data_IF_678168652632
#
_entry.id   IF_678168652632
#
_cell.length_a   1.000
_cell.length_b   1.000
_cell.length_c   1.000
_cell.angle_alpha   90.00
_cell.angle_beta   90.00
_cell.angle_gamma   90.00
#
_symmetry.space_group_name_H-M   'P 1'
#
loop_
_entity.id
_entity.type
_entity.pdbx_description
1 polymer ?
#
# COMPACT_ATOMS: atom_id res chain seq x y z
N UNK A 1 -5.67 -20.91 -13.86
CA UNK A 1 -7.36 -21.21 -14.21
C UNK A 1 -7.98 -19.81 -15.31
N UNK A 2 -8.97 -19.30 -15.85
CA UNK A 2 -9.58 -18.75 -16.47
C UNK A 2 -10.53 -17.61 -15.31
N UNK A 3 -10.68 -16.11 -16.34
CA UNK A 3 -11.65 -15.60 -15.69
C UNK A 3 -13.02 -16.45 -15.14
N UNK A 4 -13.74 -17.38 -15.91
CA UNK A 4 -14.93 -18.20 -15.04
C UNK A 4 -14.87 -18.77 -14.23
N UNK A 5 -13.52 -19.61 -13.98
CA UNK A 5 -13.66 -20.72 -12.71
C UNK A 5 -12.96 -19.71 -11.88
N UNK A 6 -12.48 -18.44 -11.74
CA UNK A 6 -12.21 -18.06 -10.71
C UNK A 6 -13.19 -17.56 -9.83
N UNK A 7 -14.03 -16.85 -11.26
CA UNK A 7 -15.59 -16.07 -10.65
C UNK A 7 -16.35 -17.04 -10.17
N UNK A 8 -16.57 -18.61 -10.35
CA UNK A 8 -16.90 -19.08 -9.55
C UNK A 8 -16.45 -19.53 -8.26
N UNK A 9 -15.32 -19.91 -8.48
CA UNK A 9 -14.24 -20.47 -7.55
C UNK A 9 -14.55 -19.35 -6.21
N UNK A 10 -14.73 -17.95 -6.63
CA UNK A 10 -14.39 -16.62 -5.35
C UNK A 10 -15.58 -16.66 -4.94
N UNK A 11 -16.53 -16.92 -5.98
CA UNK A 11 -18.29 -16.18 -5.40
C UNK A 11 -18.31 -14.76 -5.68
N UNK A 12 -17.69 -14.49 -7.02
CA UNK A 12 -17.92 -13.00 -7.22
C UNK A 12 -18.17 -12.89 -9.07
N UNK A 13 -18.28 -12.05 -9.08
CA UNK A 13 -18.89 -11.11 -10.74
C UNK A 13 -17.67 -11.53 -11.34
N UNK A 14 -18.00 -11.89 -12.91
CA UNK A 14 -16.45 -12.35 -13.47
C UNK A 14 -16.08 -11.06 -14.36
N UNK A 15 -16.93 -9.52 -13.39
CA UNK A 15 -15.70 -8.38 -14.18
C UNK A 15 -15.39 -7.69 -12.96
N UNK A 16 -15.86 -8.26 -11.60
CA UNK A 16 -14.98 -8.11 -10.48
C UNK A 16 -13.28 -8.62 -10.69
N UNK A 17 -13.31 -10.20 -11.44
CA UNK A 17 -12.22 -10.83 -11.19
C UNK A 17 -11.22 -10.21 -12.69
N UNK A 18 -11.98 -9.40 -13.85
CA UNK A 18 -10.93 -8.68 -14.74
C UNK A 18 -10.64 -7.54 -14.33
N UNK A 19 -11.28 -7.23 -12.96
CA UNK A 19 -10.64 -5.90 -12.18
C UNK A 19 -9.90 -5.86 -11.44
N UNK A 20 -9.98 -7.54 -10.94
CA UNK A 20 -8.27 -7.47 -9.73
C UNK A 20 -6.92 -7.61 -10.70
N UNK A 21 -7.50 -8.16 -11.89
CA UNK A 21 -6.20 -8.91 -13.21
C UNK A 21 -5.97 -7.24 -13.13
N UNK A 22 -6.25 -6.23 -14.11
CA UNK A 22 -6.09 -5.10 -14.87
C UNK A 22 -5.52 -4.52 -13.43
N UNK A 23 -5.93 -4.79 -12.31
CA UNK A 23 -5.69 -3.64 -10.87
C UNK A 23 -3.84 -3.82 -10.63
N UNK A 24 -3.86 -5.36 -11.32
CA UNK A 24 -2.04 -6.13 -10.71
C UNK A 24 -1.91 -6.68 -9.41
N UNK A 25 -3.63 -6.74 -8.69
CA UNK A 25 -3.92 -6.91 -7.27
C UNK A 25 -3.45 -8.75 -7.27
N UNK A 26 -3.50 -9.03 -8.66
CA UNK A 26 -3.50 -10.73 -8.74
C UNK A 26 -2.01 -10.63 -9.95
N UNK A 27 -0.70 -10.80 -8.43
CA UNK A 27 0.55 -11.12 -9.57
C UNK A 27 0.38 -12.17 -10.34
N UNK A 28 1.21 -12.07 -11.62
CA UNK A 28 0.80 -13.34 -12.61
C UNK A 28 0.34 -13.29 -13.52
N UNK A 29 -0.74 -12.64 -13.08
CA UNK A 29 -2.20 -13.01 -14.45
C UNK A 29 -1.51 -12.29 -15.68
N UNK A 30 -2.34 -12.69 -16.86
CA UNK A 30 -1.38 -11.97 -17.59
C UNK A 30 -2.67 -12.26 -19.12
N UNK A 31 -2.57 -11.94 -20.16
CA UNK A 31 -3.43 -12.05 -21.39
C UNK A 31 -2.73 -12.98 -21.97
N UNK A 32 -3.72 -14.55 -22.86
CA UNK A 32 -3.11 -15.07 -23.20
C UNK A 32 -2.83 -14.64 -24.74
N UNK A 33 -1.60 -14.69 -25.08
CA UNK A 33 -1.35 -14.30 -26.60
C UNK A 33 -1.82 -15.36 -27.89
N UNK A 34 -1.89 -16.44 -27.40
CA UNK A 34 -2.56 -17.41 -28.22
C UNK A 34 -3.55 -16.98 -29.08
N UNK A 35 -3.65 -17.45 -30.67
CA UNK A 35 -4.58 -16.87 -31.66
C UNK A 35 -5.96 -17.20 -30.60
N UNK A 36 -5.94 -18.47 -30.85
CA UNK A 36 -7.78 -19.09 -30.21
C UNK A 36 -8.17 -18.75 -28.92
N UNK A 37 -7.27 -18.06 -28.29
CA UNK A 37 -7.74 -17.80 -26.65
C UNK A 37 -6.79 -15.89 -26.18
N UNK A 38 -6.48 -15.20 -27.69
CA UNK A 38 -6.52 -14.03 -27.32
C UNK A 38 -7.11 -12.63 -26.70
N UNK A 39 -6.20 -12.10 -25.86
CA UNK A 39 -7.00 -11.84 -24.66
C UNK A 39 -7.75 -12.06 -23.45
N UNK A 40 -8.31 -13.71 -23.18
CA UNK A 40 -8.18 -13.94 -22.29
C UNK A 40 -7.01 -13.93 -20.95
N UNK A 41 -7.90 -13.36 -20.01
CA UNK A 41 -6.74 -13.46 -19.03
C UNK A 41 -6.55 -14.66 -18.15
N UNK A 42 -5.80 -15.19 -18.03
CA UNK A 42 -5.07 -16.54 -17.07
C UNK A 42 -4.56 -16.02 -15.48
N UNK A 43 -5.06 -16.68 -14.98
CA UNK A 43 -4.98 -16.02 -13.28
C UNK A 43 -4.13 -17.38 -12.53
N UNK A 44 -3.21 -17.46 -12.07
CA UNK A 44 -2.20 -18.51 -10.95
C UNK A 44 -3.99 -18.93 -10.28
N UNK A 45 -3.47 -20.38 -9.84
CA UNK A 45 -4.15 -20.97 -8.61
C UNK A 45 -4.10 -20.18 -7.19
N UNK A 46 -4.59 -19.56 -6.68
CA UNK A 46 -4.70 -18.58 -5.29
C UNK A 46 -5.79 -18.20 -4.80
N UNK A 47 -5.87 -17.68 -3.83
CA UNK A 47 -7.33 -17.19 -2.76
C UNK A 47 -7.59 -15.75 -3.89
N UNK A 48 -8.96 -15.54 -3.56
CA UNK A 48 -9.64 -14.28 -4.00
C UNK A 48 -8.62 -13.19 -2.62
N UNK A 49 -8.53 -12.31 -3.84
CA UNK A 49 -7.98 -10.57 -3.54
C UNK A 49 -9.01 -10.53 -2.09
N UNK A 50 -8.57 -10.50 -0.85
CA UNK A 50 -9.39 -9.70 0.28
C UNK A 50 -9.40 -8.19 0.11
N UNK A 51 -9.34 -7.38 -0.44
CA UNK A 51 -9.56 -6.02 -0.98
C UNK A 51 -9.09 -5.61 -2.22
N UNK A 52 -9.79 -4.25 -2.94
CA UNK A 52 -9.48 -4.30 -4.27
C UNK A 52 -7.96 -3.46 -3.81
N UNK A 53 -7.47 -3.03 -4.97
CA UNK A 53 -6.47 -2.08 -5.19
C UNK A 53 -6.08 -1.16 -4.16
N UNK A 54 -7.15 -0.18 -4.24
CA UNK A 54 -7.15 0.84 -3.12
C UNK A 54 -6.97 0.42 -1.73
N UNK A 55 -7.55 -0.83 -1.40
CA UNK A 55 -7.67 -1.12 -0.04
C UNK A 55 -6.31 -2.05 0.16
N UNK A 56 -5.75 -2.70 -0.86
CA UNK A 56 -4.17 -3.53 -0.82
C UNK A 56 -3.00 -2.08 -0.60
N UNK A 57 -3.12 -1.46 -1.41
CA UNK A 57 -2.44 0.05 -1.09
C UNK A 57 -2.44 0.67 -0.34
N UNK A 58 -3.79 1.24 0.29
CA UNK A 58 -3.91 1.58 1.88
C UNK A 58 -2.60 0.82 3.02
N UNK A 59 -2.79 -0.38 2.83
CA UNK A 59 -2.28 -1.11 3.82
C UNK A 59 -0.64 -1.64 3.53
N UNK A 60 -0.13 -1.72 1.83
CA UNK A 60 0.86 -1.11 1.58
C UNK A 60 1.82 0.18 2.37
N UNK A 61 0.79 1.33 2.46
CA UNK A 61 1.77 2.20 2.83
C UNK A 61 1.58 2.46 4.23
N UNK A 62 0.72 1.80 5.30
CA UNK A 62 0.40 1.39 6.60
C UNK A 62 2.11 0.73 7.26
N UNK A 63 2.71 -0.18 6.10
CA UNK A 63 4.03 -0.44 6.25
C UNK A 63 5.09 0.87 5.95
N UNK A 64 4.87 1.36 5.11
CA UNK A 64 5.88 2.80 5.07
C UNK A 64 5.85 3.30 6.29
N UNK A 65 4.65 3.72 6.79
CA UNK A 65 3.93 4.44 7.80
C UNK A 65 4.97 4.01 8.94
N UNK A 66 4.51 2.55 9.31
CA UNK A 66 5.16 1.92 10.48
C UNK A 66 6.59 2.06 10.59
N UNK A 67 7.47 1.53 9.60
CA UNK A 67 9.13 1.55 9.15
C UNK A 67 9.63 2.78 9.59
N UNK A 68 8.51 4.31 9.52
CA UNK A 68 9.04 5.07 9.45
C UNK A 68 8.80 5.88 11.10
N UNK A 69 8.12 4.97 12.24
CA UNK A 69 7.85 5.14 12.95
C UNK A 69 6.39 5.35 14.01
N UNK A 70 5.52 5.64 12.72
CA UNK A 70 4.39 5.56 13.19
C UNK A 70 3.46 4.73 14.37
N UNK A 71 2.54 4.80 15.07
CA UNK A 71 1.99 3.88 15.42
C UNK A 71 0.61 3.77 15.51
N UNK A 72 0.19 2.89 14.04
CA UNK A 72 -1.34 2.96 13.78
C UNK A 72 -2.46 1.87 14.42
N UNK A 73 -3.55 2.39 14.94
CA UNK A 73 -4.65 1.99 15.95
C UNK A 73 -5.48 1.09 14.89
N UNK A 74 -5.23 -0.28 14.86
CA UNK A 74 -6.52 -0.91 14.17
C UNK A 74 -8.01 -0.71 15.02
N UNK A 75 -8.62 -0.05 14.18
CA UNK A 75 -10.10 -0.12 15.16
C UNK A 75 -10.75 -0.83 14.55
N UNK A 76 -10.11 -1.66 12.91
CA UNK A 76 -11.02 -3.01 12.20
C UNK A 76 -10.87 -4.09 12.98
N UNK A 77 -11.47 -4.99 12.37
CA UNK A 77 -11.52 -6.44 12.64
C UNK A 77 -10.15 -7.04 11.93
N UNK A 78 -9.62 -7.37 13.84
CA UNK A 78 -8.01 -8.24 13.31
C UNK A 78 -7.95 -9.02 12.77
N UNK A 79 -8.91 -10.02 12.54
CA UNK A 79 -9.11 -11.12 11.46
C UNK A 79 -8.90 -10.41 10.28
N UNK A 80 -9.60 -9.48 9.74
CA UNK A 80 -9.44 -8.91 8.07
C UNK A 80 -8.43 -8.02 7.91
N UNK A 81 -7.69 -7.93 9.07
CA UNK A 81 -6.17 -7.13 8.97
C UNK A 81 -5.53 -8.37 8.54
N UNK A 82 -5.67 -9.41 9.49
CA UNK A 82 -4.45 -10.37 9.09
C UNK A 82 -4.59 -11.15 7.88
N UNK A 83 -6.22 -10.84 7.29
CA UNK A 83 -6.49 -12.06 6.08
C UNK A 83 -5.06 -10.89 5.19
N UNK A 84 -5.47 -9.57 5.50
CA UNK A 84 -4.77 -8.69 4.03
C UNK A 84 -3.36 -8.89 4.34
N UNK A 85 -2.49 -8.70 5.16
CA UNK A 85 -1.13 -8.79 5.28
C UNK A 85 -0.98 -10.19 4.78
N UNK A 86 -1.64 -11.35 5.34
CA UNK A 86 -1.35 -12.25 4.39
C UNK A 86 -1.29 -12.48 2.79
N UNK A 87 -2.51 -12.14 2.61
CA UNK A 87 -2.37 -12.01 1.14
C UNK A 87 -1.24 -10.92 0.63
N UNK A 88 -0.75 -10.02 1.34
CA UNK A 88 0.54 -9.18 0.72
C UNK A 88 1.55 -9.66 0.75
N UNK A 89 1.68 -10.52 1.51
CA UNK A 89 2.77 -11.64 2.08
C UNK A 89 3.03 -12.75 0.94
N UNK A 90 1.78 -13.58 0.70
CA UNK A 90 1.43 -14.78 0.02
C UNK A 90 1.74 -14.60 -1.59
N UNK A 91 1.10 -13.18 -1.83
CA UNK A 91 1.43 -12.62 -3.34
C UNK A 91 3.12 -11.38 -3.48
N UNK A 92 3.81 -12.35 -2.40
CA UNK A 92 4.94 -11.65 -2.79
C UNK A 92 4.87 -9.24 -3.12
N UNK A 93 4.23 -9.25 -2.42
CA UNK A 93 4.19 -7.40 -2.53
C UNK A 93 5.10 -7.07 -1.52
N UNK A 94 5.51 -8.45 -0.54
CA UNK A 94 6.37 -7.44 0.58
C UNK A 94 7.70 -8.79 1.02
N UNK A 95 8.49 -8.79 1.93
CA UNK A 95 8.84 -9.87 2.22
C UNK A 95 8.57 -10.10 3.32
N UNK A 96 8.36 -11.41 4.11
CA UNK A 96 7.91 -12.85 4.80
C UNK A 96 6.77 -11.73 6.12
N UNK A 97 5.50 -11.63 6.59
CA UNK A 97 4.97 -11.21 7.29
C UNK A 97 4.45 -11.80 8.57
N UNK A 98 4.94 -12.55 9.78
CA UNK A 98 4.38 -13.28 10.36
C UNK A 98 3.29 -12.74 10.90
N UNK A 99 2.33 -13.26 10.84
CA UNK A 99 0.56 -12.77 10.93
C UNK A 99 0.24 -13.55 11.93
N UNK A 100 0.58 -14.88 12.97
CA UNK A 100 0.25 -15.12 14.02
C UNK A 100 0.98 -14.52 15.43
N UNK A 101 2.21 -13.80 15.34
CA UNK A 101 2.42 -13.09 16.31
C UNK A 101 1.71 -11.49 15.63
N UNK A 102 2.56 -10.50 17.12
CA UNK A 102 2.19 -9.08 17.18
C UNK A 102 2.42 -8.83 15.43
N UNK A 103 1.57 -8.31 15.22
CA UNK A 103 1.40 -7.59 13.59
C UNK A 103 2.03 -6.44 13.43
N UNK A 104 2.41 -5.06 14.60
CA UNK A 104 2.40 -3.99 14.67
C UNK A 104 4.11 -4.16 14.83
N UNK A 105 4.66 -5.31 15.64
CA UNK A 105 5.81 -5.68 15.87
C UNK A 105 6.70 -5.81 14.83
N UNK A 106 6.00 -6.80 13.90
CA UNK A 106 6.53 -7.34 12.76
C UNK A 106 6.32 -6.47 11.53
N UNK A 107 5.98 -5.56 11.28
CA UNK A 107 5.54 -4.38 10.23
C UNK A 107 6.69 -3.68 10.16
N UNK A 108 7.44 -3.72 11.09
CA UNK A 108 8.41 -2.46 11.41
C UNK A 108 9.77 -3.02 10.82
N UNK A 109 9.75 -4.59 10.42
CA UNK A 109 11.03 -5.06 9.55
C UNK A 109 10.83 -5.34 8.37
N UNK A 110 9.10 -5.49 7.69
CA UNK A 110 8.73 -5.95 6.56
C UNK A 110 9.28 -4.78 5.55
N UNK A 111 9.63 -5.27 4.94
CA UNK A 111 9.89 -4.43 3.35
C UNK A 111 9.01 -4.85 2.28
N UNK A 112 8.91 -3.56 1.66
CA UNK A 112 8.29 -3.74 0.99
C UNK A 112 8.98 -3.75 -1.11
N UNK A 113 8.67 -4.93 -1.43
CA UNK A 113 9.80 -5.46 -2.61
C UNK A 113 8.64 -4.64 -3.82
N UNK A 114 9.72 -4.68 -5.08
CA UNK A 114 9.77 -3.78 -6.55
C UNK A 114 8.21 -3.95 -6.83
N UNK A 115 7.19 -5.32 -7.23
CA UNK A 115 5.85 -5.12 -7.20
C UNK A 115 5.38 -4.64 -6.08
N UNK A 116 5.41 -4.56 -5.18
CA UNK A 116 4.83 -3.38 -4.09
C UNK A 116 4.76 -2.35 -4.55
N UNK A 117 5.75 -1.64 -4.74
CA UNK A 117 5.88 -0.03 -4.85
C UNK A 117 5.24 0.13 -6.39
N UNK A 118 5.56 -0.83 -7.38
CA UNK A 118 4.11 -0.45 -8.71
C UNK A 118 3.05 -0.71 -8.11
N UNK A 119 2.52 -1.51 -7.32
CA UNK A 119 1.06 -1.34 -6.93
C UNK A 119 0.91 0.62 -6.46
N UNK A 120 1.63 0.57 -5.71
CA UNK A 120 1.05 1.59 -4.78
C UNK A 120 1.59 3.11 -6.44
N UNK A 121 2.33 3.12 -7.07
CA UNK A 121 2.75 4.28 -8.06
C UNK A 121 1.18 4.12 -9.15
N UNK A 122 1.18 2.60 -9.23
CA UNK A 122 -0.06 2.52 -10.24
C UNK A 122 -1.60 3.40 -9.74
N UNK A 123 -1.67 2.98 -8.35
CA UNK A 123 -2.59 3.62 -7.53
C UNK A 123 -2.74 5.25 -7.64
N UNK A 124 -1.35 5.82 -7.61
CA UNK A 124 -1.49 6.98 -7.34
C UNK A 124 -1.39 7.68 -8.74
N UNK A 125 -1.03 6.92 -9.53
CA UNK A 125 -1.24 7.67 -10.84
C UNK A 125 -2.88 7.59 -11.16
N UNK A 126 -3.67 6.65 -11.12
CA UNK A 126 -5.29 6.74 -11.50
C UNK A 126 -5.82 7.13 -10.48
N UNK A 127 -5.50 7.45 -9.02
CA UNK A 127 -6.04 8.13 -8.02
C UNK A 127 -4.82 8.68 -7.38
N UNK A 128 -4.87 9.87 -8.24
CA UNK A 128 -3.97 11.25 -7.26
C UNK A 128 -4.43 11.61 -6.14
N UNK A 129 -3.57 11.73 -5.41
CA UNK A 129 -4.49 12.23 -4.13
C UNK A 129 -4.04 13.44 -4.47
N UNK A 130 -5.62 14.66 -4.65
CA UNK A 130 -4.81 15.79 -4.62
C UNK A 130 -4.85 16.62 -3.24
N UNK A 131 -3.70 16.56 -3.49
CA UNK A 131 -2.77 17.46 -2.01
C UNK A 131 -3.39 18.92 -2.28
N UNK A 132 -4.90 18.72 -1.71
CA UNK A 132 -4.68 20.08 -0.74
C UNK A 132 -3.48 20.61 -0.24
N UNK A 133 -2.47 21.06 -0.87
CA UNK A 133 -1.41 21.93 -0.09
C UNK A 133 -1.86 23.10 0.60
N UNK A 134 -2.81 22.99 1.33
CA UNK A 134 -3.23 24.62 2.29
C UNK A 134 -1.13 24.86 2.59
N UNK A 135 -1.56 26.02 1.60
CA UNK A 135 0.08 26.93 1.94
C UNK A 135 0.18 27.33 3.22
N UNK A 136 -0.24 26.53 4.53
CA UNK A 136 -0.72 27.56 5.56
C UNK A 136 0.13 26.35 6.67
N UNK A 137 1.45 26.04 6.52
CA UNK A 137 2.43 25.47 7.24
C UNK A 137 4.05 26.10 6.82
N UNK A 138 3.91 27.85 7.06
CA UNK A 138 5.04 28.48 7.62
C UNK A 138 5.92 27.82 8.78
N UNK A 139 6.58 26.80 8.60
CA UNK A 139 7.29 26.56 9.30
C UNK A 139 8.18 27.89 9.91
N UNK A 140 7.45 27.91 11.18
CA UNK A 140 8.34 29.01 12.80
C UNK A 140 9.51 28.46 12.83
N UNK A 141 10.97 28.08 11.98
CA UNK A 141 12.05 27.54 12.07
C UNK A 141 12.39 29.05 12.98
N UNK A 142 12.23 29.03 14.29
CA UNK A 142 13.16 30.24 15.27
C UNK A 142 14.63 29.85 15.01
N UNK A 143 15.08 30.76 14.01
CA UNK A 143 17.01 30.56 14.30
C UNK A 143 17.45 31.54 15.02
N UNK A 144 17.57 30.72 16.04
CA UNK A 144 18.26 32.14 16.73
C UNK A 144 19.65 31.94 16.76
N UNK A 145 19.94 33.28 16.07
CA UNK A 145 20.94 33.43 15.41
C UNK A 145 21.63 34.78 17.05
N UNK A 146 22.31 33.87 18.27
CA UNK A 146 23.13 33.98 18.81
C UNK A 146 24.12 35.35 18.20
N UNK A 147 24.09 36.82 18.48
CA UNK A 147 24.67 37.40 18.02
C UNK A 147 24.54 38.95 18.83
N UNK A 148 25.53 38.86 19.92
CA UNK A 148 26.07 40.27 20.47
C UNK A 148 25.14 41.63 21.35
N UNK A 149 25.11 41.44 22.25
CA UNK A 149 24.72 42.83 22.96
C UNK A 149 25.34 43.96 22.54
N UNK A 150 25.60 45.40 22.32
CA UNK A 150 25.59 46.12 23.59
C UNK A 150 24.85 47.35 24.01
N UNK A 151 25.42 46.64 24.89
CA UNK A 151 24.93 48.09 25.99
C UNK A 151 25.98 49.15 26.48
N UNK A 152 26.01 50.36 26.48
CA UNK A 152 26.89 50.66 26.97
C UNK A 152 25.95 52.27 27.37
N UNK A 153 24.98 52.37 27.52
CA UNK A 153 24.88 53.44 29.03
C UNK A 153 26.22 53.91 29.63
N UNK A 154 26.40 54.99 30.02
CA UNK A 154 26.25 56.27 30.44
C UNK A 154 27.22 57.45 30.13
N UNK A 155 26.49 58.92 30.24
CA UNK A 155 27.33 59.86 29.99
C UNK A 155 28.52 60.25 31.44
N UNK A 156 29.62 61.10 31.19
CA UNK A 156 29.86 62.10 32.02
C UNK A 156 29.97 63.33 31.70
#
# INVERSE_FOLDING_TARGET
MNVKEASNRWGVAKSTVRKYCSDGIIPEAYKEEKELMKGQWIIPEMDKPPAGRSGIVKYLKRIINVSEGAKPKFNSDIEKVKSIYKYISDCGFTTEIDIDNDILSFLQDVKIVTLGYELIETEEKVNPIKTTTSKNAELDLGVAKAGYSKQTEIQE
#
